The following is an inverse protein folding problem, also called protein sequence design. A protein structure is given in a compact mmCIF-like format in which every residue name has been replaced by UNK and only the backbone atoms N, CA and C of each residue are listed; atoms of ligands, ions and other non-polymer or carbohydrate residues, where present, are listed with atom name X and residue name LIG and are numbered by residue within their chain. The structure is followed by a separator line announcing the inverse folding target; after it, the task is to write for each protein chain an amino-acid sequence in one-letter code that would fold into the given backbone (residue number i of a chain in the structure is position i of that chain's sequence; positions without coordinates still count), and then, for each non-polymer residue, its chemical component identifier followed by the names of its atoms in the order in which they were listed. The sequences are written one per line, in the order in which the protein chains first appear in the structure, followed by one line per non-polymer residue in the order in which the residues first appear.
data_IF_352923729140
#
_entry.id   IF_352923729140
#
_cell.length_a   1.000
_cell.length_b   1.000
_cell.length_c   1.000
_cell.angle_alpha   90.00
_cell.angle_beta   90.00
_cell.angle_gamma   90.00
#
_symmetry.space_group_name_H-M   'P 1'
#
loop_
_entity.id
_entity.type
_entity.pdbx_description
1 polymer ?
#
# COMPACT_ATOMS: atom_id res chain seq x y z
N UNK A 1 23.96 -1.29 -22.83
CA UNK A 1 24.99 -1.90 -21.67
C UNK A 1 23.93 -1.70 -20.35
N UNK A 2 23.53 -2.98 -20.43
CA UNK A 2 22.73 -3.00 -18.58
C UNK A 2 23.99 -3.43 -17.63
N UNK A 3 24.76 -3.05 -16.81
CA UNK A 3 26.17 -3.74 -16.27
C UNK A 3 24.67 -4.88 -15.06
N UNK A 4 24.66 -6.10 -15.35
CA UNK A 4 23.84 -7.29 -15.01
C UNK A 4 24.81 -7.43 -13.52
N UNK A 5 23.72 -6.90 -12.78
CA UNK A 5 24.19 -6.94 -11.31
C UNK A 5 24.02 -8.22 -10.98
N UNK A 6 24.62 -9.42 -10.51
CA UNK A 6 24.73 -10.69 -10.13
C UNK A 6 24.31 -11.03 -8.52
N UNK A 7 24.54 -9.88 -7.98
CA UNK A 7 24.37 -9.76 -6.56
C UNK A 7 25.65 -9.57 -5.59
N UNK A 8 26.48 -9.74 -4.49
CA UNK A 8 27.25 -10.12 -4.25
C UNK A 8 27.79 -11.28 -4.03
N UNK A 9 28.79 -11.69 -4.12
CA UNK A 9 29.48 -12.74 -3.95
C UNK A 9 29.57 -13.09 -2.51
N UNK A 10 29.98 -14.99 -2.07
CA UNK A 10 29.60 -14.98 -0.45
C UNK A 10 30.96 -14.15 0.10
N UNK A 11 32.30 -14.07 -0.48
CA UNK A 11 33.32 -12.89 0.15
C UNK A 11 32.45 -11.70 -0.36
N UNK A 12 32.47 -10.93 -0.46
CA UNK A 12 31.69 -9.48 -0.71
C UNK A 12 30.65 -9.44 0.73
N UNK A 13 30.21 -10.53 0.68
CA UNK A 13 29.00 -10.61 2.23
C UNK A 13 30.11 -10.80 2.91
N UNK A 14 30.89 -11.51 3.33
CA UNK A 14 31.84 -11.42 4.31
C UNK A 14 32.88 -10.50 4.47
N UNK A 15 33.61 -9.67 3.51
CA UNK A 15 33.49 -8.57 3.57
C UNK A 15 33.06 -7.18 4.48
N UNK A 16 31.69 -7.16 3.31
CA UNK A 16 30.59 -5.99 3.81
C UNK A 16 30.73 -6.80 6.04
N UNK A 17 30.05 -7.73 5.95
CA UNK A 17 30.30 -7.97 7.60
C UNK A 17 31.58 -7.38 8.46
N UNK A 18 32.43 -8.06 7.60
CA UNK A 18 33.72 -7.56 8.80
C UNK A 18 33.75 -6.08 8.85
N UNK A 19 33.31 -5.32 7.44
CA UNK A 19 33.16 -3.66 7.34
C UNK A 19 32.25 -3.11 8.65
N UNK A 20 31.34 -3.51 8.56
CA UNK A 20 30.48 -2.67 9.64
C UNK A 20 29.94 -3.62 10.94
N UNK A 21 30.92 -4.62 10.94
CA UNK A 21 30.83 -5.45 12.16
C UNK A 21 29.16 -5.61 12.58
N UNK A 22 28.69 -6.37 11.34
CA UNK A 22 27.59 -6.88 11.71
C UNK A 22 27.30 -8.40 10.58
N UNK A 23 26.79 -9.17 11.24
CA UNK A 23 26.12 -10.47 10.54
C UNK A 23 25.07 -9.91 9.44
N UNK A 24 26.02 -10.35 8.18
CA UNK A 24 25.21 -10.23 6.87
C UNK A 24 24.59 -11.72 6.52
N UNK A 25 23.17 -11.26 6.34
CA UNK A 25 22.31 -12.65 5.81
C UNK A 25 22.36 -13.04 4.40
N UNK A 26 22.49 -14.01 3.96
CA UNK A 26 22.05 -14.18 2.91
C UNK A 26 20.60 -14.91 2.36
N UNK A 27 19.89 -13.68 1.77
CA UNK A 27 18.38 -13.41 1.95
C UNK A 27 18.03 -14.47 0.92
N UNK A 28 18.71 -15.82 0.35
CA UNK A 28 18.44 -16.33 -1.06
C UNK A 28 17.73 -17.75 -0.23
N UNK A 29 18.90 -17.69 0.86
CA UNK A 29 18.49 -19.09 2.14
C UNK A 29 17.81 -18.86 3.19
N UNK A 30 16.59 -17.18 3.20
CA UNK A 30 15.92 -17.14 4.19
C UNK A 30 14.38 -18.00 3.80
N UNK A 31 14.30 -18.77 4.34
CA UNK A 31 12.48 -19.71 4.05
C UNK A 31 11.68 -18.13 3.36
N UNK A 32 10.69 -18.85 2.65
CA UNK A 32 9.39 -17.81 2.63
C UNK A 32 8.58 -17.52 3.58
N UNK A 33 8.61 -18.47 4.31
CA UNK A 33 8.21 -18.76 6.08
C UNK A 33 8.28 -17.13 6.69
N UNK A 34 10.03 -17.30 7.05
CA UNK A 34 10.71 -16.49 7.65
C UNK A 34 10.28 -15.27 7.14
N UNK A 35 10.20 -14.92 5.35
CA UNK A 35 10.48 -13.56 5.53
C UNK A 35 8.52 -12.87 5.49
N UNK A 36 7.93 -14.15 5.54
CA UNK A 36 6.38 -14.06 5.54
C UNK A 36 6.36 -13.55 6.88
N UNK A 37 6.73 -13.55 8.12
CA UNK A 37 6.82 -13.89 9.76
C UNK A 37 7.72 -12.40 10.07
N UNK A 38 8.84 -12.07 9.08
CA UNK A 38 8.92 -10.65 9.05
C UNK A 38 8.26 -9.49 8.33
N UNK A 39 7.80 -9.75 7.59
CA UNK A 39 6.50 -8.88 7.03
C UNK A 39 5.22 -8.81 7.58
N UNK A 40 5.03 -9.85 8.63
CA UNK A 40 4.10 -9.63 9.52
C UNK A 40 4.11 -9.11 10.81
N UNK A 41 5.50 -8.07 11.61
CA UNK A 41 6.28 -8.17 12.64
C UNK A 41 6.58 -6.96 12.62
N UNK A 42 6.22 -6.25 13.47
CA UNK A 42 6.43 -5.03 13.81
C UNK A 42 7.70 -5.29 14.84
N UNK A 43 9.08 -4.73 14.47
CA UNK A 43 10.40 -4.15 15.58
C UNK A 43 10.45 -4.74 16.72
N UNK A 44 11.52 -5.72 16.75
CA UNK A 44 11.78 -6.04 18.31
C UNK A 44 12.73 -4.34 18.47
N UNK A 45 12.62 -4.66 20.09
CA UNK A 45 13.40 -3.79 20.91
C UNK A 45 14.74 -4.16 21.38
N UNK A 46 15.65 -3.87 21.42
CA UNK A 46 16.95 -4.17 22.55
C UNK A 46 17.43 -5.42 23.05
N UNK A 47 18.34 -5.70 22.61
CA UNK A 47 19.12 -7.19 23.43
C UNK A 47 19.85 -8.02 22.76
N UNK A 48 21.08 -8.22 22.04
CA UNK A 48 21.53 -9.43 21.62
C UNK A 48 20.80 -9.03 19.83
N UNK A 49 21.46 -8.71 18.72
CA UNK A 49 21.17 -8.72 17.59
C UNK A 49 20.48 -10.17 17.00
N UNK A 50 18.99 -10.15 17.39
CA UNK A 50 17.80 -11.16 16.90
C UNK A 50 18.31 -11.60 15.29
N UNK A 51 17.65 -12.87 15.38
CA UNK A 51 17.97 -13.06 13.43
C UNK A 51 16.90 -11.99 13.01
N UNK A 52 16.13 -11.68 13.51
CA UNK A 52 15.27 -10.57 13.25
C UNK A 52 16.17 -9.19 12.72
N UNK A 53 16.66 -8.78 13.71
CA UNK A 53 17.84 -7.92 13.64
C UNK A 53 18.50 -7.77 12.42
N UNK A 54 19.28 -8.76 12.28
CA UNK A 54 19.86 -8.75 11.07
C UNK A 54 19.20 -9.06 10.14
N UNK A 55 18.04 -9.53 9.88
CA UNK A 55 16.96 -9.51 8.44
C UNK A 55 16.66 -8.64 8.25
N UNK A 56 16.27 -7.56 9.34
CA UNK A 56 15.60 -5.90 8.81
C UNK A 56 16.99 -5.28 8.52
N UNK A 57 18.27 -5.07 8.95
CA UNK A 57 19.29 -4.53 8.75
C UNK A 57 19.61 -5.04 7.11
N UNK A 58 19.65 -6.53 7.13
CA UNK A 58 19.74 -6.65 5.36
C UNK A 58 18.91 -6.26 4.84
N UNK A 59 18.01 -6.19 5.01
CA UNK A 59 16.92 -5.71 3.97
C UNK A 59 16.84 -4.24 3.58
N UNK A 60 16.84 -3.32 4.62
CA UNK A 60 17.74 -2.08 4.89
C UNK A 60 18.39 -1.60 3.62
N UNK A 61 19.58 -2.72 4.27
CA UNK A 61 20.72 -2.38 2.82
C UNK A 61 19.92 -3.13 1.31
N UNK A 62 19.33 -3.69 1.45
CA UNK A 62 19.24 -4.40 -0.25
C UNK A 62 18.06 -3.46 -0.84
N UNK A 63 17.31 -2.55 -0.01
CA UNK A 63 15.90 -1.57 -0.53
C UNK A 63 16.14 -0.09 -0.25
N UNK A 64 17.49 0.20 0.09
CA UNK A 64 18.15 1.67 0.77
C UNK A 64 17.73 2.13 1.14
N UNK A 65 16.56 1.57 2.23
CA UNK A 65 16.03 1.94 3.44
C UNK A 65 17.50 3.48 4.35
N UNK A 66 17.30 4.24 4.34
CA UNK A 66 18.15 5.52 4.84
C UNK A 66 17.58 6.05 6.20
N UNK A 67 16.62 5.94 6.78
CA UNK A 67 15.79 6.29 7.71
C UNK A 67 15.59 5.61 9.15
N UNK A 68 15.87 3.98 8.36
CA UNK A 68 15.84 2.83 9.49
C UNK A 68 14.28 2.51 9.76
N UNK A 69 13.15 3.39 9.59
CA UNK A 69 12.33 2.77 10.21
C UNK A 69 11.31 2.63 8.76
N UNK A 70 11.80 2.22 7.50
CA UNK A 70 10.78 1.82 6.62
C UNK A 70 10.71 -0.17 6.91
N UNK A 71 8.83 0.07 7.18
CA UNK A 71 8.16 -1.00 6.94
C UNK A 71 9.16 -2.34 6.24
N UNK A 72 9.74 -3.41 6.22
CA UNK A 72 10.17 -4.05 5.94
C UNK A 72 11.51 -3.28 4.95
N UNK A 73 12.00 -2.33 5.43
CA UNK A 73 12.75 -1.85 4.40
C UNK A 73 12.54 -1.24 3.22
N UNK A 74 11.02 -1.17 2.95
CA UNK A 74 10.65 -0.55 1.37
C UNK A 74 9.94 0.69 1.84
N UNK A 75 8.89 -0.03 2.89
CA UNK A 75 7.95 1.31 2.85
C UNK A 75 8.30 2.45 3.76
N UNK A 76 8.83 3.54 3.67
CA UNK A 76 9.41 4.56 4.25
C UNK A 76 8.10 5.18 5.58
N UNK A 77 8.44 5.86 6.17
CA UNK A 77 6.96 6.00 7.08
C UNK A 77 6.26 7.08 6.37
N UNK A 78 6.92 8.47 5.54
CA UNK A 78 6.37 9.19 4.66
C UNK A 78 5.13 8.76 3.43
N UNK A 79 5.89 7.65 3.12
CA UNK A 79 5.26 7.23 2.13
C UNK A 79 4.07 6.53 2.50
N UNK A 80 4.18 5.68 3.68
CA UNK A 80 2.96 5.00 4.63
C UNK A 80 1.85 6.43 5.08
N UNK A 81 2.34 7.22 5.17
CA UNK A 81 1.36 8.06 5.35
C UNK A 81 0.68 8.78 4.67
N UNK A 82 1.41 8.67 3.51
CA UNK A 82 0.58 8.96 1.67
C UNK A 82 -0.84 8.16 1.80
N UNK A 83 0.23 6.63 1.71
CA UNK A 83 -0.96 5.69 1.36
C UNK A 83 -1.96 5.38 2.34
N UNK A 84 -2.23 5.75 3.63
CA UNK A 84 -2.87 5.34 4.83
C UNK A 84 -3.90 6.66 4.20
N UNK A 85 -3.40 8.48 4.04
CA UNK A 85 -4.42 9.17 3.89
C UNK A 85 -5.06 9.04 2.42
N UNK A 86 -4.35 8.40 1.78
CA UNK A 86 -5.26 8.07 0.18
C UNK A 86 -6.13 6.93 0.27
N UNK A 87 -6.31 6.22 0.88
CA UNK A 87 -7.30 5.13 1.66
C UNK A 87 -7.98 5.34 2.30
N UNK A 88 -7.58 6.36 3.89
CA UNK A 88 -8.56 6.81 4.22
C UNK A 88 -10.07 7.97 3.19
N UNK A 89 -9.26 8.93 2.43
CA UNK A 89 -10.18 9.86 1.93
C UNK A 89 -10.66 8.94 0.90
N UNK A 90 -10.23 7.98 0.03
CA UNK A 90 -10.64 7.27 -0.78
C UNK A 90 -12.31 6.56 0.06
N UNK A 91 -12.16 6.15 1.05
CA UNK A 91 -13.01 5.24 1.86
C UNK A 91 -14.11 6.10 2.17
N UNK A 92 -13.83 7.16 2.80
CA UNK A 92 -14.81 8.68 3.37
C UNK A 92 -15.60 9.15 2.29
N UNK A 93 -15.22 8.94 0.84
CA UNK A 93 -15.59 9.79 -0.22
C UNK A 93 -16.74 8.84 -0.25
N UNK A 94 -16.19 7.40 -0.80
CA UNK A 94 -16.90 6.54 -1.52
C UNK A 94 -18.04 5.97 -0.30
N UNK A 95 -17.91 6.22 0.65
CA UNK A 95 -19.06 6.05 1.84
C UNK A 95 -19.98 7.26 1.71
N UNK A 96 -19.83 8.42 1.85
CA UNK A 96 -20.23 9.39 1.79
C UNK A 96 -21.50 9.95 0.58
N UNK A 97 -20.78 9.20 -0.80
CA UNK A 97 -21.42 9.32 -2.05
C UNK A 97 -22.45 7.92 -1.83
N UNK A 98 -22.42 7.19 -0.85
CA UNK A 98 -23.45 5.71 -0.56
C UNK A 98 -24.83 6.68 0.26
N UNK A 99 -24.28 7.22 1.19
CA UNK A 99 -25.20 7.84 1.83
C UNK A 99 -25.98 8.33 1.75
N UNK A 100 -25.39 9.39 0.00
CA UNK A 100 -26.63 10.09 -0.58
C UNK A 100 -27.50 9.59 -1.30
N UNK A 101 -28.83 9.66 -0.58
CA UNK A 101 -29.49 9.14 -1.29
C UNK A 101 -30.39 9.15 -2.75
N UNK A 102 -30.20 10.63 -2.87
CA UNK A 102 -30.51 10.95 -4.49
C UNK A 102 -29.38 10.45 -5.75
N UNK A 103 -28.88 9.82 -5.37
CA UNK A 103 -27.19 8.86 -6.46
C UNK A 103 -28.21 7.46 -5.92
N UNK A 104 -28.74 6.97 -7.71
CA UNK A 104 -28.93 5.60 -8.24
C UNK A 104 -27.66 4.58 -8.18
N UNK A 105 -27.78 3.06 -8.17
CA UNK A 105 -26.71 2.70 -8.02
C UNK A 105 -25.49 3.01 -9.23
N UNK A 106 -26.38 3.09 -10.66
CA UNK A 106 -25.91 3.32 -12.02
C UNK A 106 -24.89 4.69 -11.52
N UNK A 107 -25.70 5.66 -10.94
CA UNK A 107 -25.33 7.01 -11.11
C UNK A 107 -23.99 7.10 -10.02
N UNK A 108 -23.86 6.32 -8.75
CA UNK A 108 -22.90 5.99 -8.25
C UNK A 108 -21.47 5.63 -8.73
N UNK A 109 -21.86 4.81 -9.71
CA UNK A 109 -20.88 3.83 -10.59
C UNK A 109 -20.16 4.89 -11.35
N UNK A 110 -21.03 5.76 -11.98
CA UNK A 110 -20.72 7.04 -13.21
C UNK A 110 -20.19 8.14 -12.05
N UNK A 111 -20.39 8.54 -10.79
CA UNK A 111 -19.63 9.55 -10.17
C UNK A 111 -18.67 9.42 -9.59
N UNK A 112 -17.95 8.00 -9.45
CA UNK A 112 -16.61 7.17 -9.14
C UNK A 112 -16.40 6.51 -9.62
N UNK A 113 -16.43 6.82 -11.00
CA UNK A 113 -15.79 6.08 -12.17
C UNK A 113 -14.05 5.92 -11.82
N UNK A 114 -13.18 7.01 -11.65
CA UNK A 114 -11.86 6.64 -11.62
C UNK A 114 -11.85 6.04 -10.40
N UNK A 115 -12.21 5.81 -9.44
CA UNK A 115 -11.98 4.81 -8.25
C UNK A 115 -11.95 3.06 -9.09
N UNK A 116 -13.01 3.02 -9.71
CA UNK A 116 -13.25 1.63 -10.24
C UNK A 116 -12.51 1.20 -11.26
N UNK A 117 -11.69 2.13 -12.11
CA UNK A 117 -10.62 1.55 -12.78
C UNK A 117 -9.93 0.18 -12.67
N UNK A 118 -9.57 -0.36 -11.53
CA UNK A 118 -8.96 -1.41 -11.50
C UNK A 118 -10.22 -2.92 -11.56
N UNK A 119 -11.32 -2.35 -11.49
CA UNK A 119 -12.42 -3.33 -11.26
C UNK A 119 -12.61 -3.88 -13.15
N UNK A 120 -13.01 -5.18 -12.64
CA UNK A 120 -13.42 -5.66 -14.12
C UNK A 120 -15.08 -5.31 -14.37
N UNK A 121 -15.28 -5.40 -15.66
CA UNK A 121 -17.02 -4.67 -16.20
C UNK A 121 -18.17 -5.81 -15.34
N UNK A 122 -17.45 -6.73 -15.11
CA UNK A 122 -18.36 -7.44 -14.16
C UNK A 122 -19.19 -7.07 -12.81
N UNK A 123 -17.66 -6.71 -12.06
CA UNK A 123 -17.51 -6.56 -11.06
C UNK A 123 -18.63 -4.66 -10.89
N UNK A 124 -18.06 -4.09 -11.64
CA UNK A 124 -18.79 -2.72 -11.89
C UNK A 124 -20.59 -2.65 -12.35
N UNK A 125 -20.45 -3.78 -12.85
CA UNK A 125 -21.97 -4.21 -13.01
C UNK A 125 -23.11 -4.00 -11.50
N UNK A 126 -21.84 -5.41 -11.41
CA UNK A 126 -22.50 -5.89 -9.83
C UNK A 126 -22.47 -4.44 -8.59
N UNK A 127 -21.66 -3.81 -8.80
CA UNK A 127 -22.08 -2.66 -7.80
C UNK A 127 -23.04 -1.42 -8.46
N UNK A 128 -23.19 -1.40 -9.83
CA UNK A 128 -24.27 -0.45 -9.89
C UNK A 128 -25.82 -1.53 -9.81
N UNK A 129 -25.99 -2.44 -9.55
CA UNK A 129 -27.26 -3.06 -9.49
C UNK A 129 -27.27 -3.66 -7.59
N UNK A 130 -26.26 -3.05 -7.06
CA UNK A 130 -26.24 -3.49 -5.45
C UNK A 130 -25.54 -2.77 -4.84
N UNK A 131 -26.19 -2.33 -3.62
CA UNK A 131 -25.88 -1.18 -2.51
C UNK A 131 -24.79 -2.10 -1.54
N UNK A 132 -25.18 -2.94 -0.56
CA UNK A 132 -24.36 -3.95 -0.18
C UNK A 132 -22.47 -4.59 -0.95
N UNK A 133 -22.75 -4.27 -1.58
CA UNK A 133 -21.23 -4.63 -2.97
C UNK A 133 -20.46 -3.37 -3.24
N UNK A 134 -21.34 -2.12 -3.28
CA UNK A 134 -20.51 -1.05 -3.14
C UNK A 134 -20.43 -0.58 -1.25
N UNK A 135 -20.79 -0.81 -0.49
CA UNK A 135 -20.48 -0.46 0.68
C UNK A 135 -19.19 -1.68 1.47
N UNK A 136 -19.26 -3.17 0.59
CA UNK A 136 -18.25 -3.88 0.52
C UNK A 136 -16.72 -3.49 0.30
N UNK A 137 -17.75 -2.83 -1.28
CA UNK A 137 -16.15 -2.50 -2.03
C UNK A 137 -15.54 -0.91 -0.97
N UNK A 138 -16.12 0.13 -0.70
CA UNK A 138 -15.42 1.13 -0.30
C UNK A 138 -15.12 0.61 1.44
N UNK A 139 -15.51 -0.61 2.06
CA UNK A 139 -15.00 -0.89 3.30
C UNK A 139 -13.73 -1.39 2.62
N UNK A 140 -13.05 -1.90 2.00
CA UNK A 140 -11.83 -2.97 1.66
C UNK A 140 -10.60 -1.47 1.62
N UNK A 141 -11.12 -0.54 1.34
CA UNK A 141 -10.19 0.80 1.35
C UNK A 141 -9.65 1.22 3.19
N UNK A 142 -10.68 0.71 3.86
CA UNK A 142 -10.20 0.87 5.57
C UNK A 142 -9.63 -0.36 5.69
N UNK A 143 -10.06 -1.67 5.72
CA UNK A 143 -9.01 -2.80 5.77
C UNK A 143 -7.94 -2.35 4.91
N UNK A 144 -7.32 -1.79 3.66
CA UNK A 144 -6.54 -1.62 3.91
C UNK A 144 -5.28 -0.13 4.46
N UNK A 145 -6.05 0.57 4.72
CA UNK A 145 -5.65 1.66 5.97
C UNK A 145 -5.49 0.73 7.45
N UNK A 146 -6.18 0.09 7.86
CA UNK A 146 -5.84 -0.94 8.91
C UNK A 146 -4.49 -1.58 9.08
N UNK A 147 -3.98 -2.13 7.97
CA UNK A 147 -2.89 -2.34 7.26
C UNK A 147 -1.73 -1.67 8.04
N UNK A 148 -2.12 -0.29 7.15
CA UNK A 148 -1.10 1.08 7.59
C UNK A 148 -0.82 1.36 8.84
N UNK A 149 -1.77 1.43 9.57
CA UNK A 149 -2.19 1.79 11.23
C UNK A 149 -1.32 0.66 11.92
N UNK A 150 -1.61 -0.56 11.53
CA UNK A 150 -1.06 -1.64 12.51
C UNK A 150 0.66 -2.22 11.76
N UNK A 151 0.98 -0.91 11.31
CA UNK A 151 2.58 -0.87 10.47
C UNK A 151 3.03 -1.89 9.84
N UNK A 152 1.89 -2.45 9.37
CA UNK A 152 1.76 -4.18 8.26
C UNK A 152 2.33 -3.29 6.38
N UNK A 153 2.89 -3.95 6.07
CA UNK A 153 1.81 -4.10 4.38
C UNK A 153 0.94 -4.23 4.02
N UNK A 154 0.43 -3.13 3.20
CA UNK A 154 -0.66 -3.81 2.63
C UNK A 154 -1.13 -4.41 1.82
N UNK A 155 -0.23 -6.13 2.03
CA UNK A 155 -0.68 -7.56 1.01
C UNK A 155 -2.01 -8.08 0.93
N UNK A 156 -2.02 -8.76 0.34
CA UNK A 156 -3.89 -9.26 -0.36
C UNK A 156 -3.92 -10.42 1.41
N UNK A 157 -3.04 -10.76 1.94
CA UNK A 157 -2.97 -11.65 2.64
C UNK A 157 -2.76 -11.57 3.67
N UNK A 158 -2.58 -9.73 4.17
CA UNK A 158 -2.72 -9.30 6.07
C UNK A 158 -3.94 -8.25 5.21
N UNK A 159 -4.68 -8.14 4.42
CA UNK A 159 -5.80 -7.89 4.30
C UNK A 159 -7.02 -8.49 4.60
N UNK A 160 -6.59 -9.11 4.12
CA UNK A 160 -7.43 -10.93 4.16
C UNK A 160 -7.77 -11.30 5.62
N UNK A 161 -6.23 -11.37 6.10
CA UNK A 161 -6.34 -11.64 7.51
C UNK A 161 -7.20 -10.42 8.41
N UNK A 162 -6.73 -9.19 8.47
CA UNK A 162 -7.86 -8.40 9.14
C UNK A 162 -9.01 -8.41 8.98
N UNK A 163 -9.50 -8.77 7.81
CA UNK A 163 -11.13 -8.43 7.48
C UNK A 163 -11.65 -10.05 8.09
N UNK A 164 -11.15 -11.04 8.60
CA UNK A 164 -11.44 -12.33 8.83
C UNK A 164 -11.36 -12.38 10.07
N UNK A 165 -10.13 -11.21 11.02
CA UNK A 165 -9.86 -11.05 12.26
C UNK A 165 -10.81 -10.41 12.45
N UNK A 166 -11.33 -9.52 12.28
CA UNK A 166 -12.42 -7.90 12.52
C UNK A 166 -13.82 -7.94 12.20
N UNK A 167 -14.05 -9.39 11.44
CA UNK A 167 -15.09 -9.89 10.49
C UNK A 167 -16.65 -10.03 12.10
N UNK A 168 -16.73 -9.58 12.62
CA UNK A 168 -18.24 -9.19 13.42
C UNK A 168 -19.16 -7.99 12.48
N UNK A 169 -18.86 -7.55 10.83
CA UNK A 169 -19.20 -6.94 10.23
C UNK A 169 -20.41 -7.48 10.28
N UNK A 170 -21.73 -6.79 10.00
CA UNK A 170 -23.09 -7.40 10.09
C UNK A 170 -23.95 -5.57 9.27
N UNK A 171 -24.26 -5.71 8.00
CA UNK A 171 -24.18 -7.15 7.23
C UNK A 171 -23.05 -7.43 7.10
N UNK A 172 -22.35 -8.87 5.98
CA UNK A 172 -21.48 -8.74 5.58
C UNK A 172 -20.90 -8.80 4.62
N UNK A 173 -20.93 -7.08 4.49
CA UNK A 173 -20.69 -6.61 2.95
C UNK A 173 -19.58 -6.86 2.12
N UNK A 174 -18.77 -6.31 3.16
CA UNK A 174 -17.02 -6.99 2.45
C UNK A 174 -16.87 -8.12 1.87
N UNK A 175 -17.83 -8.97 2.58
CA UNK A 175 -18.28 -10.50 1.63
C UNK A 175 -18.50 -10.82 0.62
N UNK A 176 -19.67 -10.43 0.19
CA UNK A 176 -20.72 -9.79 -0.41
C UNK A 176 -19.59 -9.43 -1.94
N UNK A 177 -19.09 -8.49 -1.71
CA UNK A 177 -18.42 -7.60 -2.70
C UNK A 177 -17.55 -8.81 -3.54
N UNK A 178 -16.63 -9.70 -2.29
CA UNK A 178 -15.42 -10.53 -2.43
C UNK A 178 -16.11 -11.74 -3.36
N UNK A 179 -17.00 -12.32 -2.92
CA UNK A 179 -17.89 -13.63 -3.37
C UNK A 179 -18.37 -13.08 -4.85
N UNK A 180 -18.47 -11.94 -5.10
CA UNK A 180 -18.89 -11.35 -6.53
C UNK A 180 -17.74 -10.97 -7.63
N UNK A 181 -16.66 -11.48 -7.45
CA UNK A 181 -15.46 -10.92 -8.12
C UNK A 181 -14.52 -9.77 -7.92
N UNK A 182 -14.76 -8.98 -6.42
CA UNK A 182 -14.13 -8.33 -6.29
C UNK A 182 -12.91 -8.33 -5.80
N UNK A 183 -12.27 -7.69 -5.48
CA UNK A 183 -10.25 -8.35 -5.03
C UNK A 183 -9.80 -7.01 -4.20
N UNK A 184 -8.58 -7.95 -3.54
CA UNK A 184 -7.80 -6.58 -2.78
C UNK A 184 -6.86 -5.79 -3.57
N UNK A 185 -6.70 -6.83 -4.57
CA UNK A 185 -5.43 -6.17 -5.60
C UNK A 185 -6.46 -4.73 -6.45
N UNK A 186 -7.71 -4.84 -6.54
CA UNK A 186 -8.24 -3.75 -7.67
C UNK A 186 -8.13 -2.71 -6.24
N UNK A 187 -8.77 -2.62 -5.16
CA UNK A 187 -8.50 -1.37 -3.96
C UNK A 187 -7.19 -1.23 -3.93
N UNK A 188 -6.21 -2.21 -3.51
CA UNK A 188 -5.18 -2.01 -3.24
C UNK A 188 -3.85 -1.31 -4.22
N UNK A 189 -4.32 -1.34 -6.13
CA UNK A 189 -4.14 -0.44 -6.57
C UNK A 189 -4.63 0.69 -6.66
N UNK A 190 -5.72 0.99 -6.63
CA UNK A 190 -6.48 2.04 -6.37
C UNK A 190 -6.16 3.08 -5.38
N UNK A 191 -5.18 2.64 -3.91
CA UNK A 191 -4.58 3.67 -3.17
C UNK A 191 -3.36 3.73 -3.26
N UNK A 192 -2.40 2.70 -3.76
CA UNK A 192 -1.63 3.36 -4.02
C UNK A 192 -1.25 4.39 -5.59
N UNK A 193 -2.18 4.08 -6.67
CA UNK A 193 -2.10 5.09 -7.62
C UNK A 193 -2.86 6.49 -7.14
N UNK A 194 -3.79 6.46 -5.97
CA UNK A 194 -4.15 7.90 -5.87
C UNK A 194 -3.17 8.68 -5.08
N UNK A 195 -2.24 8.07 -3.97
CA UNK A 195 -1.35 8.17 -3.25
C UNK A 195 -0.39 8.56 -4.54
N UNK A 196 0.26 8.22 -5.13
CA UNK A 196 1.38 8.51 -6.34
C UNK A 196 0.84 9.74 -6.79
N UNK A 197 -0.49 9.67 -7.00
CA UNK A 197 -1.09 11.14 -7.85
C UNK A 197 -1.14 12.12 -6.75
N UNK A 198 -1.17 12.23 -5.97
CA UNK A 198 -1.35 13.52 -4.91
C UNK A 198 0.22 13.11 -3.97
N UNK A 199 0.93 12.90 -5.03
CA UNK A 199 2.58 13.21 -4.16
C UNK A 199 3.56 14.16 -4.64
N UNK A 200 4.55 14.97 -4.46
CA UNK A 200 4.32 16.50 -4.80
C UNK A 200 5.69 15.40 -6.23
N UNK A 201 6.72 14.79 -6.38
CA UNK A 201 7.24 14.42 -7.38
C UNK A 201 6.37 13.70 -8.27
N UNK A 202 5.90 12.25 -8.04
CA UNK A 202 5.23 12.03 -8.93
C UNK A 202 3.95 12.23 -9.36
N UNK A 203 3.02 13.18 -8.74
CA UNK A 203 2.09 13.75 -9.06
C UNK A 203 1.68 15.55 -8.79
N UNK A 204 0.36 15.78 -8.22
CA UNK A 204 -0.13 17.14 -8.33
C UNK A 204 0.50 17.74 -7.15
N UNK A 205 1.43 17.46 -6.10
CA UNK A 205 1.69 18.11 -4.93
C UNK A 205 0.42 18.14 -3.92
N UNK A 206 -0.51 17.83 -4.23
CA UNK A 206 -1.70 18.20 -2.87
C UNK A 206 -1.70 17.19 -2.04
N UNK A 207 -0.92 16.20 -1.55
CA UNK A 207 -0.42 15.64 -0.24
C UNK A 207 0.57 16.52 0.13
N UNK A 208 1.40 17.00 0.00
CA UNK A 208 2.30 17.82 0.49
C UNK A 208 1.65 19.51 0.93
N UNK A 209 0.51 19.81 -0.02
CA UNK A 209 -0.19 20.93 0.43
C UNK A 209 -1.26 20.73 1.33
N UNK A 210 -1.39 19.46 1.40
CA UNK A 210 -2.16 19.66 2.65
C UNK A 210 -2.23 18.97 3.87
N UNK A 211 -0.85 17.87 3.88
CA UNK A 211 -0.32 17.59 5.20
C UNK A 211 1.46 17.76 5.76
N UNK A 212 1.22 19.22 4.97
CA UNK A 212 3.00 19.38 4.79
C UNK A 212 3.61 19.26 6.53
N UNK A 213 2.90 19.99 7.55
CA UNK A 213 3.36 19.77 8.42
C UNK A 213 3.74 18.16 9.35
N UNK A 214 2.44 17.20 9.14
CA UNK A 214 2.44 16.09 9.79
C UNK A 214 3.64 15.46 8.93
N UNK A 215 4.06 15.41 7.74
CA UNK A 215 5.09 14.92 7.06
C UNK A 215 6.48 15.49 7.01
N UNK A 216 6.45 16.68 7.92
CA UNK A 216 7.82 17.30 8.26
C UNK A 216 8.12 16.54 9.62
N UNK A 217 7.27 15.83 10.41
CA UNK A 217 7.11 15.16 11.49
C UNK A 217 7.55 13.59 11.21
N UNK A 218 7.75 13.08 10.07
CA UNK A 218 8.15 12.25 9.77
C UNK A 218 9.61 12.16 8.95
N UNK A 219 10.21 11.14 9.37
CA UNK A 219 11.64 10.44 8.94
C UNK A 219 11.74 11.05 7.62
N UNK A 220 12.83 11.68 6.99
CA UNK A 220 12.86 11.45 5.25
C UNK A 220 14.04 10.00 5.23
N UNK A 221 13.40 9.56 3.88
CA UNK A 221 14.07 8.67 3.53
C UNK A 221 14.20 8.35 1.81
N UNK A 222 15.22 8.08 1.23
CA UNK A 222 14.81 7.59 0.00
C UNK A 222 14.26 6.74 -1.10
N UNK A 223 13.21 6.10 -0.10
CA UNK A 223 12.04 5.70 -0.42
C UNK A 223 10.96 6.23 -0.64
N UNK A 224 10.78 7.67 0.00
CA UNK A 224 9.57 8.10 0.18
C UNK A 224 8.54 7.99 -1.40
N UNK A 225 9.03 8.18 -2.48
CA UNK A 225 8.05 8.20 -3.53
C UNK A 225 8.27 7.25 -4.30
N UNK A 226 9.26 5.89 -4.13
CA UNK A 226 8.54 4.38 -4.56
C UNK A 226 7.70 3.73 -4.78
N UNK A 227 6.03 4.67 -4.89
CA UNK A 227 5.02 3.84 -5.20
C UNK A 227 5.21 2.46 -6.11
N UNK A 228 5.52 2.70 -7.32
CA UNK A 228 5.69 1.40 -7.83
C UNK A 228 6.17 0.32 -7.33
N UNK A 229 7.36 0.22 -7.22
CA UNK A 229 8.37 -0.45 -6.14
C UNK A 229 7.51 -1.50 -5.12
N UNK A 230 6.43 -0.16 -4.05
CA UNK A 230 6.47 -0.99 -2.99
C UNK A 230 5.22 -1.58 -3.17
N UNK A 231 4.07 -1.05 -4.38
CA UNK A 231 2.82 -1.78 -4.63
C UNK A 231 3.55 -3.11 -5.25
N UNK A 232 4.48 -3.12 -6.52
CA UNK A 232 5.01 -4.04 -6.83
C UNK A 232 5.34 -5.48 -5.63
N UNK A 233 5.84 -5.24 -4.50
CA UNK A 233 6.26 -5.38 -3.76
C UNK A 233 5.48 -6.58 -2.82
N UNK A 234 3.93 -5.45 -2.99
CA UNK A 234 2.78 -6.08 -2.33
C UNK A 234 1.81 -6.64 -3.23
N UNK A 235 2.46 -7.02 -3.85
CA UNK A 235 1.77 -8.08 -5.21
C UNK A 235 0.81 -7.63 -6.30
N UNK A 236 0.73 -5.74 -6.27
CA UNK A 236 -0.02 -5.21 -6.86
C UNK A 236 1.02 -4.45 -8.04
N UNK A 237 0.46 -4.79 -9.81
CA UNK A 237 1.41 -4.09 -10.83
C UNK A 237 0.14 -3.02 -11.13
N UNK A 238 1.12 -1.55 -10.81
CA UNK A 238 0.35 -0.21 -11.31
C UNK A 238 0.42 -0.73 -12.77
N UNK A 239 -0.56 0.01 -13.58
CA UNK A 239 -0.03 0.19 -15.12
C UNK A 239 0.59 1.63 -15.14
N UNK A 240 1.67 1.69 -16.25
CA UNK A 240 2.56 2.52 -16.57
C UNK A 240 2.01 3.38 -17.07
N UNK A 241 1.26 3.21 -17.86
CA UNK A 241 0.69 4.18 -19.08
C UNK A 241 0.19 5.09 -18.43
N UNK A 242 -0.53 5.87 -17.41
CA UNK A 242 -1.45 6.54 -16.92
C UNK A 242 -0.66 7.87 -15.92
N UNK A 243 -0.04 8.89 -16.74
CA UNK A 243 0.28 10.27 -16.21
C UNK A 243 -1.17 10.77 -16.38
N UNK A 244 -2.18 11.07 -17.23
CA UNK A 244 -3.42 11.50 -17.27
C UNK A 244 -4.22 11.74 -15.57
N UNK A 245 -3.86 10.97 -14.38
CA UNK A 245 -4.84 11.11 -13.27
C UNK A 245 -4.01 12.88 -12.76
N UNK A 246 -3.47 13.49 -13.01
CA UNK A 246 -3.15 14.63 -12.71
C UNK A 246 -4.57 16.03 -13.11
N UNK A 247 -5.00 15.70 -14.18
CA UNK A 247 -6.31 16.28 -14.97
C UNK A 247 -7.49 16.27 -14.42
N UNK A 248 -7.88 15.17 -13.74
CA UNK A 248 -9.01 14.66 -13.60
C UNK A 248 -9.81 15.28 -12.19
N UNK A 249 -8.63 15.15 -11.30
CA UNK A 249 -8.80 15.73 -9.52
C UNK A 249 -8.76 17.46 -9.93
N UNK A 250 -8.22 18.32 -10.89
CA UNK A 250 -8.38 19.72 -10.67
C UNK A 250 -10.09 19.88 -11.16
N UNK A 251 -10.51 18.72 -11.67
CA UNK A 251 -12.48 19.00 -12.42
C UNK A 251 -13.28 18.90 -11.15
N UNK A 252 -12.74 17.87 -10.38
CA UNK A 252 -13.68 17.37 -8.91
C UNK A 252 -13.56 18.80 -7.84
N UNK A 253 -12.10 19.44 -7.84
CA UNK A 253 -11.78 19.86 -6.41
C UNK A 253 -12.25 21.83 -6.71
N UNK A 254 -13.19 22.35 -8.36
CA UNK A 254 -13.15 23.62 -7.97
C UNK A 254 -12.59 24.41 -7.78
N UNK A 255 -11.29 24.35 -8.13
CA UNK A 255 -10.50 25.52 -8.23
C UNK A 255 -10.26 25.88 -9.69
#
# INVERSE_FOLDING_TARGET
MSDEFWGFSHKDIDCLAALTNTVILDLSKVSERELSAIWSSTTSRHGIASRHDIIHATLRMKYGCTCGACICGILSPRMRFAILRAAEFCHEQLVWDLDNTDISGPGWVHDNDHYLRFLSGLVRQNLAANESSRRGFANMFDYVASCLREERLPTKENVLELYRNRSSEWPPVTKHYLERGGTVAAVASMVFQGAMAWDEWAGDGLHRMVFGEQIDELPPCRNDHEFGFVSGMCGYNLCPDDLLFASTLESLFGM
#
